data_IF_985227493059
#
_entry.id   IF_985227493059
#
_cell.length_a   1.000
_cell.length_b   1.000
_cell.length_c   1.000
_cell.angle_alpha   90.00
_cell.angle_beta   90.00
_cell.angle_gamma   90.00
#
_symmetry.space_group_name_H-M   'P 1'
#
loop_
_entity.id
_entity.type
_entity.pdbx_description
1 polymer ?
#
# COMPACT_ATOMS: atom_id res chain seq x y z
N UNK A 1 -26.16 -0.80 35.81
CA UNK A 1 -25.22 0.54 36.42
C UNK A 1 -24.43 0.80 35.51
N UNK A 2 -24.25 1.64 35.14
CA UNK A 2 -23.00 2.65 34.37
C UNK A 2 -21.92 3.49 35.39
N UNK A 3 -20.90 2.93 35.34
CA UNK A 3 -19.98 4.53 35.61
C UNK A 3 -18.54 4.24 34.04
N UNK A 4 -18.72 5.52 33.89
CA UNK A 4 -17.85 5.93 32.46
C UNK A 4 -16.37 6.72 33.39
N UNK A 5 -15.32 6.56 33.02
CA UNK A 5 -14.28 7.78 32.68
C UNK A 5 -13.56 7.17 31.39
N UNK A 6 -14.01 8.22 30.43
CA UNK A 6 -13.34 9.71 30.26
C UNK A 6 -11.99 9.78 30.21
N UNK A 7 -11.03 9.42 29.25
CA UNK A 7 -9.93 9.90 28.87
C UNK A 7 -9.80 10.72 27.52
N UNK A 8 -9.38 12.35 27.69
CA UNK A 8 -9.09 13.28 26.92
C UNK A 8 -8.92 13.17 25.56
N UNK A 9 -9.42 12.15 24.61
CA UNK A 9 -8.71 12.35 23.08
C UNK A 9 -8.67 14.31 22.77
N UNK A 10 -7.50 14.89 23.24
CA UNK A 10 -7.38 15.89 21.84
C UNK A 10 -7.40 15.59 20.71
N UNK A 11 -8.58 15.94 20.02
CA UNK A 11 -8.44 15.72 18.68
C UNK A 11 -9.57 16.92 18.45
N UNK A 12 -8.28 18.03 18.16
CA UNK A 12 -8.79 19.36 18.05
C UNK A 12 -8.39 19.43 15.96
N UNK A 13 -8.97 18.58 15.66
CA UNK A 13 -9.06 17.49 13.93
C UNK A 13 -9.76 19.49 13.46
N UNK A 14 -10.77 20.38 13.91
CA UNK A 14 -11.46 21.53 13.47
C UNK A 14 -10.38 22.61 13.46
N UNK A 15 -9.67 22.63 14.36
CA UNK A 15 -8.55 23.85 14.51
C UNK A 15 -7.59 23.72 13.41
N UNK A 16 -6.88 22.57 13.19
CA UNK A 16 -5.95 22.17 12.65
C UNK A 16 -6.49 22.24 10.83
N UNK A 17 -7.86 22.20 10.55
CA UNK A 17 -8.64 22.58 9.37
C UNK A 17 -8.80 23.70 9.16
N UNK A 18 -9.20 24.39 10.35
CA UNK A 18 -9.08 25.95 10.54
C UNK A 18 -7.97 26.86 10.26
N UNK A 19 -6.68 26.25 10.60
CA UNK A 19 -5.67 26.84 9.92
C UNK A 19 -5.10 26.87 8.39
N UNK A 20 -5.43 25.72 8.20
CA UNK A 20 -4.88 25.33 6.67
C UNK A 20 -6.15 26.19 5.85
N UNK A 21 -7.69 26.56 6.54
CA UNK A 21 -8.42 26.99 5.74
C UNK A 21 -8.24 28.79 5.66
N UNK A 22 -7.43 28.95 6.51
CA UNK A 22 -7.24 30.91 6.40
C UNK A 22 -6.09 31.06 5.03
N UNK A 23 -5.16 29.82 4.97
CA UNK A 23 -4.03 30.52 3.86
C UNK A 23 -4.50 30.20 2.36
N UNK A 24 -4.88 29.38 2.24
CA UNK A 24 -5.77 29.14 1.25
C UNK A 24 -6.51 30.26 0.01
N UNK A 25 -7.59 30.78 0.98
CA UNK A 25 -8.05 31.50 0.07
C UNK A 25 -7.64 32.98 -0.33
N UNK A 26 -6.15 33.22 -0.55
CA UNK A 26 -5.39 34.67 -0.49
C UNK A 26 -5.04 33.93 -1.78
N UNK A 27 -5.29 32.81 -2.63
CA UNK A 27 -4.85 31.96 -3.94
C UNK A 27 -5.64 32.96 -4.93
N UNK A 28 -7.22 32.80 -4.42
CA UNK A 28 -8.33 33.09 -5.67
C UNK A 28 -8.27 31.95 -5.96
N UNK A 29 -9.14 30.76 -5.34
CA UNK A 29 -9.52 29.47 -5.93
C UNK A 29 -10.61 29.35 -4.70
N UNK A 30 -11.95 29.09 -5.32
CA UNK A 30 -13.22 29.04 -4.78
C UNK A 30 -13.35 27.97 -4.50
N UNK A 31 -13.79 26.88 -3.32
CA UNK A 31 -14.34 25.46 -2.84
C UNK A 31 -15.04 25.23 -2.08
N UNK A 32 -16.22 24.93 -1.93
CA UNK A 32 -17.28 23.89 -1.47
C UNK A 32 -17.19 22.69 -1.71
N UNK A 33 -17.26 21.84 -0.66
CA UNK A 33 -17.20 20.18 -0.64
C UNK A 33 -18.36 19.73 -0.74
N UNK A 34 -19.38 19.00 -1.49
CA UNK A 34 -19.86 18.40 -1.76
C UNK A 34 -19.74 16.88 -2.91
N UNK A 35 -19.50 15.50 -2.49
CA UNK A 35 -18.67 14.39 -3.16
C UNK A 35 -17.33 15.12 -3.97
N UNK A 36 -16.71 16.19 -3.24
CA UNK A 36 -16.32 17.46 -3.42
C UNK A 36 -16.81 18.14 -4.84
N UNK A 37 -17.49 17.93 -5.91
CA UNK A 37 -17.95 18.13 -7.41
C UNK A 37 -16.37 18.91 -8.36
N UNK A 38 -15.36 18.40 -6.88
CA UNK A 38 -14.11 19.08 -8.35
C UNK A 38 -13.76 17.61 -9.05
N UNK A 39 -13.31 17.85 -10.02
CA UNK A 39 -12.26 16.92 -10.63
C UNK A 39 -11.13 17.34 -10.23
N UNK A 40 -10.49 16.84 -8.68
CA UNK A 40 -9.59 17.24 -8.09
C UNK A 40 -9.01 15.56 -7.93
N UNK A 41 -8.04 15.57 -8.85
CA UNK A 41 -7.66 13.68 -9.07
C UNK A 41 -6.82 14.27 -10.71
N UNK A 42 -6.25 13.31 -11.06
CA UNK A 42 -5.86 13.60 -12.58
C UNK A 42 -7.30 12.82 -13.34
N UNK A 43 -7.18 12.83 -14.50
CA UNK A 43 -8.64 12.70 -15.19
C UNK A 43 -8.11 10.75 -15.19
N UNK A 44 -9.49 10.14 -14.56
CA UNK A 44 -9.21 8.54 -15.07
C UNK A 44 -8.43 8.30 -16.47
N UNK A 45 -7.61 7.48 -16.19
CA UNK A 45 -6.96 7.00 -17.31
C UNK A 45 -8.07 6.16 -18.32
N UNK A 46 -8.43 6.54 -19.37
CA UNK A 46 -9.39 5.87 -20.07
C UNK A 46 -9.56 4.14 -20.32
N UNK A 47 -8.16 3.66 -20.18
CA UNK A 47 -7.93 2.33 -20.35
C UNK A 47 -8.41 1.67 -19.03
N UNK A 48 -8.91 2.59 -17.77
CA UNK A 48 -9.55 1.40 -16.76
C UNK A 48 -11.03 1.20 -17.01
N UNK A 49 -11.92 1.59 -18.11
CA UNK A 49 -13.28 1.63 -18.66
C UNK A 49 -13.31 0.05 -19.36
N UNK A 50 -14.17 -1.01 -18.30
CA UNK A 50 -14.68 -2.06 -19.31
C UNK A 50 -13.37 -3.38 -19.01
N UNK A 51 -12.45 -2.92 -17.94
CA UNK A 51 -11.56 -3.97 -17.61
C UNK A 51 -11.95 -4.94 -16.55
N UNK A 52 -11.02 -6.63 -16.90
CA UNK A 52 -11.48 -7.68 -15.82
C UNK A 52 -10.28 -7.66 -15.54
N UNK A 53 -10.26 -7.79 -14.13
CA UNK A 53 -9.20 -8.15 -12.54
C UNK A 53 -8.87 -9.24 -12.56
N UNK A 54 -8.06 -10.13 -12.68
CA UNK A 54 -7.59 -11.32 -12.32
C UNK A 54 -6.42 -10.89 -11.06
N UNK A 55 -6.88 -11.15 -9.43
CA UNK A 55 -5.88 -11.43 -8.21
C UNK A 55 -5.13 -12.65 -8.25
N UNK A 56 -3.61 -11.81 -8.09
CA UNK A 56 -2.61 -13.43 -8.17
C UNK A 56 -2.24 -13.18 -6.91
N UNK A 57 -2.35 -14.38 -6.15
CA UNK A 57 -1.34 -14.10 -5.03
C UNK A 57 -0.11 -15.41 -5.42
N UNK A 58 1.05 -14.80 -5.72
CA UNK A 58 2.01 -15.32 -6.80
C UNK A 58 2.39 -16.68 -5.34
N UNK A 59 2.87 -16.83 -4.77
CA UNK A 59 3.29 -17.88 -3.29
C UNK A 59 2.14 -18.83 -4.39
N UNK A 60 0.90 -19.14 -4.13
CA UNK A 60 -0.22 -19.92 -4.68
C UNK A 60 -0.93 -20.53 -5.55
N UNK A 61 -0.30 -19.08 -6.65
CA UNK A 61 -0.83 -19.39 -8.04
C UNK A 61 -0.27 -20.61 -8.80
N UNK A 62 1.18 -21.34 -8.56
CA UNK A 62 1.22 -22.08 -8.86
C UNK A 62 2.58 -22.81 -8.35
N UNK A 63 3.17 -23.65 -9.36
CA UNK A 63 3.85 -24.92 -8.79
C UNK A 63 5.39 -23.95 -8.77
N UNK A 64 6.16 -23.59 -7.34
CA UNK A 64 6.76 -23.23 -7.15
C UNK A 64 6.52 -21.37 -6.48
N UNK A 65 5.80 -21.01 -6.88
CA UNK A 65 5.25 -19.81 -6.17
C UNK A 65 6.12 -18.88 -6.78
N UNK A 66 6.66 -18.38 -7.69
CA UNK A 66 7.55 -17.21 -8.72
C UNK A 66 6.86 -16.65 -9.93
N UNK A 67 7.63 -15.11 -9.92
CA UNK A 67 7.12 -14.38 -10.57
C UNK A 67 7.03 -14.86 -12.50
N UNK A 68 8.37 -15.81 -12.36
CA UNK A 68 8.62 -16.35 -13.59
C UNK A 68 7.42 -17.34 -14.05
N UNK A 69 6.96 -17.95 -13.00
CA UNK A 69 5.54 -19.09 -13.49
C UNK A 69 4.49 -18.00 -13.41
N UNK A 70 4.05 -17.36 -13.03
CA UNK A 70 3.15 -15.85 -13.63
C UNK A 70 3.37 -15.60 -14.83
N UNK A 71 4.13 -15.14 -15.40
CA UNK A 71 4.79 -14.75 -16.83
C UNK A 71 4.48 -16.01 -17.83
N UNK A 72 4.68 -17.22 -17.49
CA UNK A 72 4.02 -18.22 -18.14
C UNK A 72 3.09 -18.59 -18.28
N UNK A 73 1.91 -17.81 -17.90
CA UNK A 73 0.25 -17.98 -17.79
C UNK A 73 -0.21 -16.69 -18.26
N UNK A 74 0.36 -15.79 -18.88
CA UNK A 74 0.03 -14.25 -19.10
C UNK A 74 -0.49 -14.62 -20.10
N UNK A 75 -0.12 -15.51 -21.39
CA UNK A 75 -1.17 -15.41 -22.72
C UNK A 75 -2.11 -16.32 -22.23
N UNK A 76 -2.54 -17.30 -20.96
CA UNK A 76 -4.02 -18.00 -20.64
C UNK A 76 -5.03 -17.03 -20.46
N UNK A 77 -4.06 -16.07 -19.32
CA UNK A 77 -4.84 -15.24 -18.53
C UNK A 77 -5.55 -14.11 -19.64
N UNK A 78 -4.45 -13.71 -20.68
CA UNK A 78 -5.19 -12.85 -21.83
C UNK A 78 -6.46 -13.64 -22.90
N UNK A 79 -6.21 -15.11 -22.49
CA UNK A 79 -7.05 -15.77 -23.55
C UNK A 79 -8.58 -15.83 -22.82
N UNK A 80 -8.47 -15.74 -21.73
CA UNK A 80 -9.39 -15.32 -20.61
C UNK A 80 -10.32 -14.65 -20.17
N UNK A 81 -9.70 -13.67 -21.29
CA UNK A 81 -10.51 -11.95 -20.96
C UNK A 81 -9.84 -11.15 -19.94
N UNK A 82 -8.96 -11.66 -19.26
CA UNK A 82 -8.20 -10.88 -18.36
C UNK A 82 -7.27 -9.24 -18.73
N UNK A 83 -7.82 -8.48 -17.94
CA UNK A 83 -6.70 -7.50 -18.98
C UNK A 83 -6.12 -6.38 -17.82
N UNK A 84 -5.87 -6.64 -16.56
CA UNK A 84 -5.54 -6.00 -15.66
C UNK A 84 -5.33 -7.19 -14.58
N UNK A 85 -3.62 -7.26 -14.18
CA UNK A 85 -3.44 -8.08 -13.04
C UNK A 85 -3.14 -7.36 -11.88
N UNK A 86 -4.05 -8.04 -10.49
CA UNK A 86 -3.40 -7.49 -9.43
C UNK A 86 -2.91 -8.64 -8.72
N UNK A 87 -1.98 -7.88 -8.30
CA UNK A 87 -0.73 -8.91 -7.56
C UNK A 87 -1.27 -8.36 -6.04
N UNK A 88 -1.60 -9.54 -5.32
CA UNK A 88 -1.50 -9.50 -3.66
C UNK A 88 -0.13 -9.19 -3.49
N UNK A 89 0.48 -8.36 -2.31
CA UNK A 89 1.23 -7.54 -1.70
C UNK A 89 2.97 -8.46 -2.15
N UNK A 90 3.72 -7.85 -2.80
CA UNK A 90 4.74 -8.05 -3.57
C UNK A 90 6.12 -8.20 -2.45
N UNK A 91 6.01 -7.98 -1.38
CA UNK A 91 7.19 -7.58 -0.61
C UNK A 91 7.73 -8.67 0.44
N UNK A 92 9.38 -8.51 1.01
CA UNK A 92 8.65 -9.14 2.32
C UNK A 92 8.59 -8.79 3.17
N UNK A 93 8.35 -10.05 3.62
CA UNK A 93 7.21 -10.16 4.96
C UNK A 93 8.17 -9.99 6.16
N UNK A 94 7.67 -9.69 7.61
CA UNK A 94 8.08 -9.34 8.68
C UNK A 94 8.69 -11.13 9.20
N UNK A 95 9.94 -11.02 10.41
CA UNK A 95 10.01 -12.52 10.88
C UNK A 95 9.67 -11.86 12.51
N UNK A 96 9.42 -11.02 12.98
CA UNK A 96 9.36 -10.64 14.57
C UNK A 96 7.82 -10.74 14.68
N UNK A 97 7.08 -11.77 15.23
CA UNK A 97 5.89 -11.92 15.68
C UNK A 97 4.71 -12.46 14.23
N UNK A 98 5.64 -13.20 13.42
CA UNK A 98 4.91 -13.71 12.00
C UNK A 98 3.97 -14.58 12.58
N UNK A 99 2.84 -14.96 11.89
CA UNK A 99 2.04 -15.65 12.17
C UNK A 99 1.98 -16.87 11.12
N UNK A 100 1.71 -17.88 11.48
CA UNK A 100 2.51 -19.29 10.64
C UNK A 100 3.93 -19.41 10.55
N UNK A 101 3.91 -20.25 9.21
CA UNK A 101 5.52 -20.44 8.68
C UNK A 101 6.03 -19.31 7.84
N UNK A 102 5.52 -18.98 6.89
CA UNK A 102 5.44 -18.29 6.28
C UNK A 102 4.93 -16.40 6.07
N UNK A 103 4.15 -16.15 7.07
CA UNK A 103 3.67 -15.24 7.45
C UNK A 103 2.61 -14.60 6.53
N UNK A 104 1.87 -13.60 6.89
CA UNK A 104 0.86 -12.80 6.17
C UNK A 104 1.75 -11.80 4.90
N UNK A 105 1.24 -12.12 3.78
CA UNK A 105 1.77 -10.79 3.06
C UNK A 105 1.24 -9.38 3.27
N UNK A 106 0.79 -9.18 3.91
CA UNK A 106 0.08 -7.75 4.57
C UNK A 106 0.87 -7.54 5.72
N UNK A 107 1.92 -8.51 6.17
CA UNK A 107 3.44 -7.77 7.45
C UNK A 107 4.11 -7.16 6.37
N UNK A 108 4.36 -6.16 6.07
CA UNK A 108 5.55 -5.87 4.94
C UNK A 108 6.54 -5.29 5.99
N UNK A 109 8.05 -5.63 5.53
CA UNK A 109 9.02 -5.35 6.50
C UNK A 109 9.67 -4.35 5.41
N UNK A 110 9.78 -4.24 4.12
CA UNK A 110 10.77 -3.24 3.22
C UNK A 110 9.90 -2.98 1.98
N UNK A 111 9.26 -1.92 1.64
CA UNK A 111 8.60 -1.58 0.35
C UNK A 111 9.29 -1.31 -0.66
N UNK A 112 10.81 -1.31 -0.78
CA UNK A 112 11.69 -0.74 -1.41
C UNK A 112 12.47 -2.15 -2.23
N UNK A 113 11.28 -3.00 -2.02
CA UNK A 113 12.30 -4.26 -2.86
C UNK A 113 11.40 -5.24 -2.72
N UNK A 114 11.29 -6.58 -3.84
CA UNK A 114 10.93 -7.64 -3.93
C UNK A 114 10.54 -8.89 -3.11
N UNK A 115 10.12 -9.57 -2.63
CA UNK A 115 9.83 -10.59 -1.51
C UNK A 115 10.56 -11.81 -2.70
N UNK A 116 11.89 -12.50 -1.83
CA UNK A 116 12.45 -12.83 -2.62
C UNK A 116 12.33 -14.24 -2.80
N UNK A 117 11.05 -14.25 -2.27
CA UNK A 117 10.62 -15.92 -2.11
C UNK A 117 10.11 -16.39 -3.82
N UNK A 118 9.64 -14.86 -4.26
CA UNK A 118 8.80 -14.90 -5.38
C UNK A 118 9.88 -14.82 -6.83
N UNK A 119 11.35 -14.28 -6.65
CA UNK A 119 12.25 -14.41 -7.52
C UNK A 119 13.15 -12.82 -7.35
N UNK A 120 13.54 -12.43 -8.44
CA UNK A 120 14.44 -11.53 -7.95
C UNK A 120 13.20 -9.92 -8.61
N UNK A 121 13.84 -8.60 -8.32
CA UNK A 121 12.97 -7.64 -8.68
C UNK A 121 13.67 -7.74 -10.68
N UNK A 122 14.54 -7.91 -11.50
CA UNK A 122 14.80 -8.48 -12.48
C UNK A 122 13.52 -9.49 -12.64
N UNK A 123 12.79 -10.43 -12.40
CA UNK A 123 12.16 -11.59 -12.69
C UNK A 123 10.42 -10.68 -12.87
N UNK A 124 10.68 -9.48 -11.86
CA UNK A 124 9.45 -8.85 -11.71
C UNK A 124 8.77 -8.24 -12.75
N UNK A 125 10.03 -6.89 -13.15
CA UNK A 125 10.00 -6.17 -14.44
C UNK A 125 10.05 -6.67 -15.02
N UNK A 126 10.93 -8.24 -15.82
CA UNK A 126 10.48 -8.62 -17.02
C UNK A 126 9.09 -9.40 -17.17
N UNK A 127 7.81 -9.89 -15.86
CA UNK A 127 6.69 -10.38 -16.18
C UNK A 127 6.16 -9.11 -16.31
N UNK A 128 6.25 -7.77 -15.37
CA UNK A 128 5.40 -6.67 -15.95
C UNK A 128 5.90 -5.96 -17.41
N UNK A 129 6.99 -6.14 -18.05
CA UNK A 129 7.21 -6.25 -20.06
C UNK A 129 6.54 -6.75 -20.62
N UNK A 130 6.22 -7.81 -20.24
CA UNK A 130 5.69 -9.24 -20.83
C UNK A 130 3.98 -8.87 -20.67
N UNK A 131 3.26 -8.67 -19.84
CA UNK A 131 1.74 -7.94 -19.59
C UNK A 131 1.89 -7.10 -19.87
N UNK A 132 2.70 -6.16 -20.40
CA UNK A 132 2.64 -4.83 -21.52
C UNK A 132 1.99 -5.04 -22.57
N UNK A 133 2.92 -6.08 -23.16
CA UNK A 133 3.13 -6.68 -24.13
C UNK A 133 1.90 -7.21 -25.51
N UNK A 134 1.22 -7.93 -24.41
CA UNK A 134 0.16 -8.33 -24.09
C UNK A 134 -1.03 -7.17 -24.07
N UNK A 135 -1.07 -5.92 -23.96
CA UNK A 135 -1.58 -5.25 -23.49
C UNK A 135 -2.57 -5.30 -22.15
N UNK A 136 -2.14 -5.59 -21.37
CA UNK A 136 -2.62 -6.06 -19.62
C UNK A 136 -1.95 -4.82 -19.11
N UNK A 137 -2.25 -4.64 -17.86
CA UNK A 137 -2.23 -3.63 -17.11
C UNK A 137 -1.47 -4.55 -15.55
N UNK A 138 -0.38 -4.07 -15.14
CA UNK A 138 -0.36 -4.83 -13.51
C UNK A 138 -0.36 -3.48 -12.62
N UNK A 139 -1.60 -3.74 -11.53
CA UNK A 139 -1.06 -3.17 -10.33
C UNK A 139 -1.14 -4.16 -9.10
N UNK A 140 -0.46 -3.62 -7.93
CA UNK A 140 -0.12 -4.07 -6.94
C UNK A 140 -0.77 -3.74 -5.67
N UNK A 141 -1.02 -4.53 -4.55
CA UNK A 141 -1.32 -4.31 -3.22
C UNK A 141 -0.77 -3.35 -2.52
N UNK A 142 -1.14 -2.10 -2.31
CA UNK A 142 -0.27 -1.25 -1.38
C UNK A 142 -0.64 -1.37 -0.39
N UNK A 143 0.07 -1.25 1.06
CA UNK A 143 -1.10 -1.72 2.21
C UNK A 143 -0.12 -0.37 3.40
N UNK A 144 -1.06 0.52 3.41
CA UNK A 144 -0.31 1.78 3.39
C UNK A 144 -1.38 1.83 5.27
N UNK A 145 -1.83 0.95 5.65
CA UNK A 145 -2.13 1.26 7.28
C UNK A 145 -1.20 0.55 8.47
N UNK A 146 -0.50 -0.77 7.97
CA UNK A 146 0.09 -0.97 8.86
C UNK A 146 1.32 -1.80 8.46
N UNK A 147 2.46 -1.61 9.33
CA UNK A 147 3.77 -2.53 8.25
C UNK A 147 4.25 -3.56 9.63
N UNK A 148 5.18 -4.51 9.74
CA UNK A 148 5.79 -5.26 10.03
C UNK A 148 6.07 -4.81 11.23
N UNK A 149 6.08 -5.81 12.64
CA UNK A 149 7.03 -5.21 13.87
C UNK A 149 8.14 -4.99 13.37
N UNK A 150 8.49 -5.95 12.88
CA UNK A 150 10.11 -5.63 12.43
C UNK A 150 10.60 -5.04 10.99
N UNK A 151 9.38 -4.05 10.73
CA UNK A 151 9.75 -3.11 9.99
C UNK A 151 11.04 -2.18 9.58
N UNK A 152 12.13 -2.16 8.15
CA UNK A 152 13.12 -1.87 8.25
C UNK A 152 13.42 -0.67 8.62
N UNK A 153 12.38 0.30 8.42
CA UNK A 153 12.97 1.31 8.20
C UNK A 153 12.51 2.26 9.72
N UNK A 154 11.92 1.82 10.60
CA UNK A 154 11.90 2.14 12.30
C UNK A 154 13.11 2.17 12.46
N UNK A 155 14.18 1.85 12.35
CA UNK A 155 15.51 1.66 12.81
C UNK A 155 16.06 2.89 13.01
N UNK A 156 15.73 3.99 11.79
CA UNK A 156 16.47 4.97 11.48
C UNK A 156 15.30 6.23 11.47
N UNK A 157 13.66 6.07 11.71
CA UNK A 157 12.74 6.57 11.60
C UNK A 157 11.61 6.13 12.59
N UNK A 158 11.74 5.60 13.75
CA UNK A 158 10.83 5.73 14.68
C UNK A 158 9.64 6.26 15.13
N UNK A 159 9.81 7.38 14.31
CA UNK A 159 8.69 8.09 14.68
C UNK A 159 7.22 7.91 13.46
N UNK A 160 7.80 7.05 12.76
CA UNK A 160 6.96 6.85 11.56
C UNK A 160 5.62 5.69 11.89
N UNK A 161 5.40 4.95 12.88
CA UNK A 161 4.32 4.43 13.36
C UNK A 161 3.96 5.17 14.99
N UNK A 162 2.47 4.66 15.24
CA UNK A 162 1.75 4.91 16.37
C UNK A 162 3.04 4.45 17.65
N UNK A 163 2.63 4.91 18.45
CA UNK A 163 3.20 4.92 20.09
C UNK A 163 2.83 4.75 21.17
N UNK A 164 2.65 3.98 21.56
CA UNK A 164 1.67 3.89 23.49
C UNK A 164 2.51 4.44 24.54
N UNK A 165 1.95 5.16 25.48
CA UNK A 165 2.14 6.23 26.74
C UNK A 165 3.63 5.18 27.39
N UNK A 166 4.23 4.25 26.64
CA UNK A 166 5.87 3.62 26.91
C UNK A 166 6.69 4.26 25.97
N UNK A 167 6.15 4.70 24.97
CA UNK A 167 6.97 4.98 23.81
C UNK A 167 7.11 3.77 22.85
N UNK A 168 6.27 2.49 23.15
CA UNK A 168 6.51 1.26 22.28
C UNK A 168 5.28 1.47 20.61
N UNK A 169 5.85 0.57 20.05
CA UNK A 169 4.65 0.73 18.84
C UNK A 169 3.68 -0.14 18.97
N UNK A 170 2.38 0.44 18.59
CA UNK A 170 1.37 -0.04 18.60
C UNK A 170 0.76 -0.44 17.86
N UNK A 171 -0.78 -1.01 18.31
CA UNK A 171 -1.81 -1.56 16.18
C UNK A 171 -3.21 -1.39 17.72
N UNK A 172 -3.94 -1.04 16.49
CA UNK A 172 -5.11 -0.79 16.88
C UNK A 172 -6.08 -1.77 16.79
N UNK A 173 -5.73 -2.58 16.30
CA UNK A 173 -6.29 -4.37 16.45
C UNK A 173 -5.35 -5.45 16.90
N UNK A 174 -5.48 -5.72 18.00
CA UNK A 174 -4.55 -6.50 18.63
C UNK A 174 -4.12 -7.66 18.64
N UNK A 175 -4.94 -7.84 18.12
CA UNK A 175 -5.05 -9.86 17.08
C UNK A 175 -4.39 -9.68 16.03
N UNK A 176 -3.19 -8.25 15.70
CA UNK A 176 -2.63 -8.17 14.36
C UNK A 176 -1.07 -7.96 14.80
N UNK A 177 -1.06 -9.33 15.75
CA UNK A 177 0.38 -9.12 16.46
C UNK A 177 1.43 -9.08 15.62
N UNK A 178 1.80 -9.44 14.90
CA UNK A 178 2.72 -8.94 13.81
C UNK A 178 3.19 -7.69 12.49
N UNK A 179 2.19 -6.71 13.46
CA UNK A 179 2.04 -5.51 12.47
C UNK A 179 2.47 -4.26 13.96
N UNK A 180 2.26 -3.20 13.31
CA UNK A 180 2.58 -2.06 13.90
C UNK A 180 1.81 -0.96 12.75
N UNK A 181 0.47 -0.18 13.49
CA UNK A 181 0.65 1.09 12.82
C UNK A 181 1.26 2.60 12.46
N UNK A 182 1.17 2.74 11.15
CA UNK A 182 1.86 3.81 10.65
C UNK A 182 0.98 5.02 10.86
N UNK A 183 1.78 6.00 11.34
CA UNK A 183 1.56 7.54 11.78
C UNK A 183 0.89 8.71 11.08
N UNK A 184 -0.34 8.74 10.66
CA UNK A 184 -0.38 9.35 9.07
C UNK A 184 -0.73 11.24 9.70
N UNK A 185 -0.74 11.06 11.32
CA UNK A 185 -0.53 12.40 12.02
C UNK A 185 0.79 13.34 11.82
N UNK A 186 2.00 12.47 11.42
CA UNK A 186 3.17 12.48 11.24
C UNK A 186 3.49 12.67 9.83
N UNK A 187 4.13 14.11 9.29
CA UNK A 187 4.11 14.38 7.81
C UNK A 187 5.68 13.84 7.08
N UNK A 188 5.97 12.99 7.77
CA UNK A 188 7.60 12.19 7.81
C UNK A 188 6.91 10.51 7.14
N UNK A 189 5.67 10.36 7.66
CA UNK A 189 4.77 9.26 7.45
C UNK A 189 4.20 9.23 6.03
N UNK A 190 3.91 10.96 5.35
CA UNK A 190 3.02 10.85 4.27
C UNK A 190 4.14 10.84 3.17
N UNK A 191 4.97 11.21 3.61
CA UNK A 191 6.07 11.78 2.57
C UNK A 191 7.06 10.29 2.46
N UNK A 192 7.06 9.37 3.01
CA UNK A 192 7.67 7.70 3.00
C UNK A 192 6.53 7.36 2.42
N UNK A 193 5.61 7.11 2.68
CA UNK A 193 4.55 6.84 1.90
C UNK A 193 4.50 7.18 0.34
N UNK A 194 4.47 8.82 -0.23
CA UNK A 194 4.48 9.05 -0.88
C UNK A 194 5.66 8.66 -1.95
N UNK A 195 7.22 8.37 -1.42
CA UNK A 195 8.16 7.71 -1.74
C UNK A 195 8.05 6.61 -2.45
N UNK A 196 7.47 5.81 -1.39
CA UNK A 196 7.16 4.23 -2.04
C UNK A 196 6.25 4.15 -2.96
N UNK A 197 5.24 4.83 -3.00
CA UNK A 197 4.42 4.63 -4.41
C UNK A 197 5.14 4.79 -5.49
N UNK A 198 5.60 6.14 -5.32
CA UNK A 198 6.53 6.86 -6.17
C UNK A 198 7.54 5.52 -6.89
N UNK A 199 8.48 4.92 -5.93
CA UNK A 199 9.34 4.29 -6.27
C UNK A 199 8.45 2.93 -7.50
N UNK A 200 7.76 1.98 -7.25
CA UNK A 200 6.83 1.16 -7.94
C UNK A 200 6.78 1.61 -8.72
N UNK A 201 5.98 3.42 -9.49
CA UNK A 201 5.66 2.88 -10.73
C UNK A 201 7.28 3.66 -11.64
N UNK A 202 8.37 4.59 -10.95
CA UNK A 202 9.63 4.65 -11.67
C UNK A 202 10.08 4.01 -11.89
N UNK A 203 10.76 2.74 -10.92
CA UNK A 203 11.20 1.71 -10.96
C UNK A 203 10.84 0.18 -11.29
N UNK A 204 9.98 -0.28 -11.77
CA UNK A 204 9.36 -0.86 -11.82
C UNK A 204 8.39 -1.01 -13.32
N UNK A 205 7.40 0.43 -13.12
CA UNK A 205 6.49 0.69 -14.10
C UNK A 205 5.55 0.03 -14.00
N UNK A 206 4.77 -0.23 -13.00
CA UNK A 206 3.33 -1.01 -12.55
C UNK A 206 2.05 0.55 -13.37
N UNK A 207 1.33 0.31 -13.17
CA UNK A 207 -0.08 0.95 -13.71
C UNK A 207 -0.93 1.40 -12.38
N UNK A 208 -0.96 1.11 -11.31
CA UNK A 208 -1.66 1.63 -10.78
C UNK A 208 -1.26 0.86 -9.17
N UNK A 209 -2.23 1.09 -8.53
CA UNK A 209 -2.37 0.49 -6.53
C UNK A 209 -3.69 -0.62 -6.16
N UNK A 210 -3.99 -1.12 -5.28
CA UNK A 210 -4.99 -1.93 -4.85
C UNK A 210 -5.25 -1.31 -3.32
#
# INVERSE_FOLDING_TARGET
MSIKENNPQVTDYPTIFREMTTFVPQLGVDRTFKNSGAVSGPENPKWILGQTLYEIYVRAFSDGGTFNQVTKRLSNLKELGFNVLWFMPVYPIGKQNRKGSMGSPYAVRDYFTVNPEYGSEEDFKHLIRQAHSLGMHVIIDMVPNHVAADFKELKENPDLVVRDARGEPTRRIKDWTDITDLDYSNPKTREFMRRVMRFWIEAFDVDGYR
#
